data_IF_967801480266
#
_entry.id   IF_967801480266
#
_cell.length_a   1.000
_cell.length_b   1.000
_cell.length_c   1.000
_cell.angle_alpha   90.00
_cell.angle_beta   90.00
_cell.angle_gamma   90.00
#
_symmetry.space_group_name_H-M   'P 1'
#
loop_
_entity.id
_entity.type
_entity.pdbx_description
1 polymer ?
#
# COMPACT_ATOMS: atom_id res chain seq x y z
N UNK A 1 -11.28 3.09 16.16
CA UNK A 1 -12.64 2.60 16.59
C UNK A 1 -13.62 3.47 15.81
N UNK A 2 -14.62 3.04 15.45
CA UNK A 2 -15.88 3.46 15.14
C UNK A 2 -16.77 4.18 15.88
N UNK A 3 -17.33 5.35 15.64
CA UNK A 3 -17.67 6.28 16.66
C UNK A 3 -19.08 5.41 17.02
N UNK A 4 -19.61 6.20 17.79
CA UNK A 4 -20.38 5.59 18.99
C UNK A 4 -22.04 5.26 18.49
N UNK A 5 -22.16 4.83 17.12
CA UNK A 5 -23.10 4.48 16.13
C UNK A 5 -22.98 3.28 15.51
N UNK A 6 -21.39 2.68 15.89
CA UNK A 6 -21.74 1.01 15.23
C UNK A 6 -21.54 1.08 13.48
N UNK A 7 -21.05 2.06 13.04
CA UNK A 7 -21.19 1.96 11.23
C UNK A 7 -19.87 1.62 11.06
N UNK A 8 -20.00 0.57 10.06
CA UNK A 8 -18.39 -0.30 9.40
C UNK A 8 -17.74 0.77 8.98
N UNK A 9 -16.47 0.49 9.60
CA UNK A 9 -15.22 1.39 8.31
C UNK A 9 -14.78 0.83 6.90
N UNK A 10 -14.54 1.78 6.22
CA UNK A 10 -14.39 1.53 4.99
C UNK A 10 -13.16 0.17 4.85
N UNK A 11 -12.02 -0.03 5.75
CA UNK A 11 -11.48 -1.00 5.88
C UNK A 11 -12.46 -2.66 5.99
N UNK A 12 -13.31 -2.46 6.89
CA UNK A 12 -14.64 -3.28 7.32
C UNK A 12 -15.30 -3.44 5.92
N UNK A 13 -15.82 -2.70 5.57
CA UNK A 13 -16.62 -2.76 4.18
C UNK A 13 -16.08 -3.18 3.19
N UNK A 14 -14.64 -2.69 2.63
CA UNK A 14 -13.71 -3.33 1.54
C UNK A 14 -12.99 -5.12 1.97
N UNK A 15 -13.37 -5.45 2.78
CA UNK A 15 -12.83 -6.77 3.26
C UNK A 15 -14.31 -7.48 3.25
N UNK A 16 -15.40 -6.92 3.53
CA UNK A 16 -16.78 -7.83 3.41
C UNK A 16 -16.59 -7.76 1.74
N UNK A 17 -16.55 -6.94 0.94
CA UNK A 17 -16.94 -7.11 -0.21
C UNK A 17 -16.30 -8.48 -0.74
N UNK A 18 -14.62 -8.43 -0.25
CA UNK A 18 -13.26 -9.18 -0.67
C UNK A 18 -13.65 -10.53 -0.57
N UNK A 19 -14.46 -10.16 0.76
CA UNK A 19 -15.08 -12.33 1.30
C UNK A 19 -15.99 -12.82 0.18
N UNK A 20 -16.78 -11.89 0.25
CA UNK A 20 -17.89 -12.44 -0.88
C UNK A 20 -17.65 -12.40 -2.32
N UNK A 21 -17.21 -11.49 -2.72
CA UNK A 21 -16.46 -12.00 -4.10
C UNK A 21 -15.70 -13.41 -4.29
N UNK A 22 -14.66 -13.72 -3.11
CA UNK A 22 -13.88 -15.07 -3.21
C UNK A 22 -14.55 -16.21 -3.09
N UNK A 23 -15.79 -16.30 -1.74
CA UNK A 23 -16.58 -16.93 -1.63
C UNK A 23 -17.71 -17.59 -2.74
N UNK A 24 -19.11 -16.71 -2.08
CA UNK A 24 -19.93 -16.90 -3.14
C UNK A 24 -19.71 -16.54 -4.85
N UNK A 25 -19.70 -15.13 -4.94
CA UNK A 25 -19.27 -15.13 -6.67
C UNK A 25 -18.22 -16.57 -7.35
N UNK A 26 -17.33 -16.44 -6.77
CA UNK A 26 -16.17 -17.70 -7.12
C UNK A 26 -17.08 -18.83 -7.10
N UNK A 27 -17.95 -19.41 -6.00
CA UNK A 27 -18.63 -20.83 -6.12
C UNK A 27 -19.39 -20.84 -7.20
N UNK A 28 -20.08 -19.48 -7.93
CA UNK A 28 -21.10 -19.18 -8.56
C UNK A 28 -20.35 -19.08 -9.77
N UNK A 29 -19.83 -18.57 -9.90
CA UNK A 29 -19.03 -18.25 -11.01
C UNK A 29 -17.96 -19.45 -11.90
N UNK A 30 -17.18 -19.42 -13.43
CA UNK A 30 -16.75 -20.42 -13.92
C UNK A 30 -15.65 -19.55 -14.97
N UNK A 31 -14.95 -19.64 -15.49
CA UNK A 31 -14.41 -19.20 -16.92
C UNK A 31 -13.28 -17.82 -16.31
N UNK A 32 -13.71 -16.45 -17.26
CA UNK A 32 -12.84 -15.62 -17.01
C UNK A 32 -13.74 -14.97 -16.17
N UNK A 33 -15.15 -15.13 -15.87
CA UNK A 33 -15.55 -14.22 -14.71
C UNK A 33 -15.15 -14.48 -12.92
N UNK A 34 -14.86 -15.71 -13.42
CA UNK A 34 -14.32 -16.12 -11.77
C UNK A 34 -12.65 -15.83 -11.44
N UNK A 35 -12.15 -15.97 -12.62
CA UNK A 35 -10.76 -15.36 -12.58
C UNK A 35 -10.83 -13.71 -12.46
N UNK A 36 -11.44 -13.04 -12.81
CA UNK A 36 -11.88 -11.00 -12.41
C UNK A 36 -12.44 -11.27 -10.86
N UNK A 37 -13.01 -12.42 -10.88
CA UNK A 37 -13.66 -11.99 -9.33
C UNK A 37 -12.27 -12.13 -8.28
N UNK A 38 -11.48 -13.33 -8.41
CA UNK A 38 -10.79 -13.26 -7.59
C UNK A 38 -9.47 -12.24 -7.99
N UNK A 39 -9.35 -11.40 -9.03
CA UNK A 39 -8.21 -10.44 -9.07
C UNK A 39 -9.26 -9.13 -8.59
N UNK A 40 -10.22 -8.84 -8.44
CA UNK A 40 -10.75 -7.97 -7.79
C UNK A 40 -10.99 -8.16 -5.98
N UNK A 41 -10.92 -9.55 -5.73
CA UNK A 41 -10.85 -9.68 -4.15
C UNK A 41 -9.34 -8.99 -3.85
N UNK A 42 -8.53 -9.45 -4.60
CA UNK A 42 -7.17 -9.34 -4.63
C UNK A 42 -6.48 -7.68 -4.35
N UNK A 43 -7.27 -7.09 -5.52
CA UNK A 43 -7.02 -5.23 -5.52
C UNK A 43 -7.67 -4.84 -3.96
N UNK A 44 -8.55 -5.35 -3.63
CA UNK A 44 -9.63 -5.23 -2.64
C UNK A 44 -8.34 -5.32 -0.95
N UNK A 45 -7.99 -6.52 -0.93
CA UNK A 45 -6.98 -6.96 0.05
C UNK A 45 -5.90 -5.54 -0.29
N UNK A 46 -5.76 -5.41 -1.52
CA UNK A 46 -4.82 -4.49 -1.27
C UNK A 46 -4.98 -3.07 -0.35
N UNK A 47 -6.50 -2.68 -0.98
CA UNK A 47 -7.17 -1.33 -0.43
C UNK A 47 -7.51 -1.24 0.81
N UNK A 48 -7.66 -2.54 1.44
CA UNK A 48 -7.79 -3.34 2.64
C UNK A 48 -6.59 -2.88 3.74
N UNK A 49 -5.22 -3.48 3.44
CA UNK A 49 -4.16 -3.41 4.14
C UNK A 49 -3.61 -1.73 4.19
N UNK A 50 -4.33 -1.22 3.11
CA UNK A 50 -3.86 0.27 2.80
C UNK A 50 -4.49 1.26 3.98
N UNK A 51 -5.66 1.07 4.23
CA UNK A 51 -6.78 1.45 4.93
C UNK A 51 -6.53 1.20 6.49
N UNK A 52 -5.76 -0.17 6.63
CA UNK A 52 -5.47 -0.45 7.80
C UNK A 52 -3.84 -0.26 8.24
N UNK A 53 -3.41 0.33 7.34
CA UNK A 53 -1.57 0.70 8.02
C UNK A 53 -1.90 1.97 8.71
N UNK A 54 -1.18 1.61 9.78
CA UNK A 54 -0.92 2.75 10.83
C UNK A 54 -0.52 4.31 10.60
N UNK A 55 -0.21 4.52 9.16
CA UNK A 55 0.31 5.64 8.92
C UNK A 55 1.63 5.62 7.87
N UNK A 56 1.82 6.53 7.20
CA UNK A 56 3.08 7.07 6.34
C UNK A 56 4.07 7.81 7.48
N UNK A 57 4.33 7.47 8.70
CA UNK A 57 5.26 8.43 9.14
C UNK A 57 6.15 8.32 9.25
N UNK A 58 6.45 6.38 8.72
CA UNK A 58 8.18 6.42 8.55
C UNK A 58 8.34 7.03 7.16
N UNK A 59 7.64 6.93 6.46
CA UNK A 59 7.90 7.20 4.68
C UNK A 59 7.79 8.98 4.76
N UNK A 60 7.50 9.57 5.45
CA UNK A 60 7.29 11.21 6.02
C UNK A 60 8.56 11.59 6.52
N UNK A 61 9.21 10.57 7.49
CA UNK A 61 10.56 10.71 8.45
C UNK A 61 11.62 10.67 7.52
N UNK A 62 11.57 9.94 6.62
CA UNK A 62 12.67 9.42 5.62
C UNK A 62 12.77 10.78 4.64
N UNK A 63 11.71 10.55 4.07
CA UNK A 63 11.82 12.21 3.66
C UNK A 63 12.37 13.98 3.97
N UNK A 64 11.55 13.51 5.13
CA UNK A 64 12.25 14.87 5.86
C UNK A 64 13.63 14.79 6.41
N UNK A 65 14.40 13.75 6.44
CA UNK A 65 15.55 13.74 6.99
C UNK A 65 16.25 13.73 5.52
N UNK A 66 15.67 13.57 4.73
CA UNK A 66 16.77 13.95 3.19
C UNK A 66 16.33 15.67 2.76
N UNK A 67 15.70 15.79 3.43
CA UNK A 67 15.21 17.88 3.41
C UNK A 67 14.15 17.99 2.66
N UNK A 68 13.27 16.39 2.10
CA UNK A 68 11.91 17.11 1.38
C UNK A 68 10.93 16.54 2.07
N UNK A 69 9.34 17.28 1.21
CA UNK A 69 8.10 17.56 1.91
C UNK A 69 7.38 16.06 1.36
N UNK A 70 7.97 16.09 0.08
CA UNK A 70 7.21 14.77 -0.84
C UNK A 70 8.35 14.11 -1.61
N UNK A 71 7.67 12.97 -2.58
CA UNK A 71 8.38 12.08 -3.17
C UNK A 71 8.61 13.11 -4.71
N UNK A 72 7.79 14.06 -5.00
CA UNK A 72 7.71 14.38 -6.11
C UNK A 72 9.05 15.68 -5.98
N UNK A 73 9.32 16.04 -4.89
CA UNK A 73 9.96 16.89 -4.81
C UNK A 73 11.79 15.86 -4.67
N UNK A 74 11.71 14.88 -4.30
CA UNK A 74 13.07 13.87 -4.11
C UNK A 74 13.45 13.45 -5.36
N UNK A 75 12.14 12.85 -6.12
CA UNK A 75 12.77 12.97 -7.82
C UNK A 75 13.15 13.94 -8.58
N UNK A 76 12.63 15.13 -8.09
CA UNK A 76 13.13 16.49 -9.01
C UNK A 76 14.60 16.32 -8.85
N UNK A 77 14.75 16.64 -7.21
CA UNK A 77 16.34 17.01 -6.85
C UNK A 77 17.10 15.72 -7.66
N UNK A 78 17.18 14.39 -7.45
CA UNK A 78 17.61 13.27 -7.65
C UNK A 78 18.07 13.31 -9.55
N UNK A 79 16.67 14.04 -10.46
CA UNK A 79 16.74 14.39 -11.53
C UNK A 79 18.11 15.48 -11.87
N UNK A 80 17.81 16.34 -11.11
CA UNK A 80 18.72 17.71 -11.41
C UNK A 80 20.26 17.20 -10.88
N UNK A 81 20.70 16.21 -10.61
CA UNK A 81 22.01 15.81 -9.65
C UNK A 81 22.16 16.56 -8.08
N UNK A 82 21.28 16.82 -7.86
CA UNK A 82 21.36 17.56 -6.49
C UNK A 82 22.07 17.10 -5.10
N UNK A 83 21.79 15.61 -5.04
CA UNK A 83 21.68 14.80 -4.15
C UNK A 83 23.36 13.30 -4.54
N UNK A 84 23.74 14.48 -5.78
CA UNK A 84 25.23 13.58 -6.24
C UNK A 84 26.45 13.52 -5.14
N UNK A 85 26.65 11.78 -4.42
CA UNK A 85 27.85 11.80 -3.46
C UNK A 85 26.77 11.83 -2.35
N UNK A 86 25.57 11.53 -1.91
CA UNK A 86 24.49 11.44 -0.95
C UNK A 86 24.02 9.91 -1.16
N UNK A 87 24.77 9.10 -2.31
CA UNK A 87 24.15 7.71 -2.17
C UNK A 87 23.55 7.12 -1.05
N UNK A 88 24.15 6.78 -0.54
CA UNK A 88 23.75 6.05 0.67
C UNK A 88 22.59 6.96 1.58
N UNK A 89 22.34 7.88 1.68
CA UNK A 89 21.09 8.37 2.21
C UNK A 89 20.08 8.08 1.25
N UNK A 90 20.35 8.94 0.04
CA UNK A 90 19.27 8.17 -0.90
C UNK A 90 18.28 7.36 -0.94
N UNK A 91 19.62 5.94 -0.68
CA UNK A 91 19.02 4.77 -0.78
C UNK A 91 18.53 4.10 0.30
N UNK A 92 18.93 4.33 1.42
CA UNK A 92 18.28 4.38 2.96
C UNK A 92 16.94 5.10 2.49
N UNK A 93 16.47 6.29 2.24
CA UNK A 93 15.12 6.32 1.52
C UNK A 93 13.99 5.73 0.86
N UNK A 94 15.08 5.42 -0.21
CA UNK A 94 13.56 5.20 -0.82
C UNK A 94 13.86 3.41 -0.50
N UNK A 95 14.49 2.77 0.23
CA UNK A 95 14.15 1.41 0.88
C UNK A 95 13.18 1.83 2.00
N UNK A 96 12.98 2.51 2.60
CA UNK A 96 11.86 2.99 3.30
C UNK A 96 10.48 3.02 2.53
N UNK A 97 10.74 3.85 1.62
CA UNK A 97 9.50 4.00 0.58
C UNK A 97 9.08 2.63 0.18
N UNK A 98 9.99 1.94 -0.50
CA UNK A 98 9.46 0.28 -0.87
C UNK A 98 9.14 -0.29 0.08
N UNK A 99 9.79 -0.47 1.25
CA UNK A 99 9.14 -1.55 2.28
C UNK A 99 7.72 -1.15 2.35
N UNK A 100 7.54 -0.05 2.93
CA UNK A 100 6.15 0.85 3.01
C UNK A 100 5.15 0.12 1.80
N UNK A 101 5.63 0.19 0.57
CA UNK A 101 4.99 -0.01 -0.58
C UNK A 101 4.04 -1.49 -0.62
N UNK A 102 5.52 -1.99 -0.31
CA UNK A 102 5.68 -3.80 0.03
C UNK A 102 5.00 -3.95 0.67
N UNK A 103 4.55 -4.02 2.17
CA UNK A 103 3.73 -4.65 3.06
C UNK A 103 2.67 -3.94 2.80
N UNK A 104 1.84 -3.34 2.07
CA UNK A 104 0.85 -3.33 1.46
C UNK A 104 0.48 -3.98 0.17
N UNK A 105 1.33 -3.86 -1.09
CA UNK A 105 1.15 -4.43 -2.21
C UNK A 105 1.05 -6.34 -1.99
N UNK A 106 2.31 -6.47 -1.98
CA UNK A 106 2.73 -8.00 -0.89
C UNK A 106 3.60 -8.05 -0.10
N UNK A 107 2.29 -8.14 1.01
CA UNK A 107 2.70 -8.43 2.56
C UNK A 107 3.59 -9.92 2.52
N UNK A 108 5.15 -10.29 3.14
CA UNK A 108 5.43 -10.96 3.32
C UNK A 108 6.97 -11.36 2.20
N UNK A 109 7.29 -10.64 1.58
CA UNK A 109 7.92 -10.26 0.13
C UNK A 109 9.42 -10.16 0.92
N UNK A 110 9.87 -9.44 2.11
CA UNK A 110 11.20 -9.03 2.96
C UNK A 110 11.29 -10.59 3.29
N UNK A 111 10.28 -11.76 3.52
CA UNK A 111 10.93 -12.93 3.89
C UNK A 111 10.84 -14.46 3.01
N UNK A 112 10.60 -13.38 1.65
CA UNK A 112 11.30 -15.04 0.52
C UNK A 112 12.77 -14.99 -0.13
#
# INVERSE_FOLDING_TARGET
MTGLHGRPTAAELVAAVADFLEGDVRAATSGQVNFHARVAANALRMVERELLSSGDAEVRTALADLGFADEAALAAAIRAGELDGRDEEVMACLRALVRHRLAVAHPGYDSE
#
